data_IF_935344267112
#
_entry.id   IF_935344267112
#
_cell.length_a   1.000
_cell.length_b   1.000
_cell.length_c   1.000
_cell.angle_alpha   90.00
_cell.angle_beta   90.00
_cell.angle_gamma   90.00
#
_symmetry.space_group_name_H-M   'P 1'
#
loop_
_entity.id
_entity.type
_entity.pdbx_description
1 polymer ?
#
# COMPACT_ATOMS: atom_id res chain seq x y z
N UNK A 1 23.00 48.02 21.82
CA UNK A 1 22.94 49.37 20.92
C UNK A 1 22.63 49.12 19.41
N UNK A 2 21.86 50.19 19.04
CA UNK A 2 21.81 50.24 17.70
C UNK A 2 20.48 50.05 16.99
N UNK A 3 19.62 50.00 16.76
CA UNK A 3 18.33 50.03 15.81
C UNK A 3 18.95 51.11 14.19
N UNK A 4 18.31 50.28 13.54
CA UNK A 4 18.17 51.45 12.14
C UNK A 4 16.50 50.73 11.81
N UNK A 5 15.76 51.87 11.69
CA UNK A 5 13.82 51.66 11.06
C UNK A 5 14.17 52.39 10.12
N UNK A 6 13.56 52.17 8.89
CA UNK A 6 13.28 53.02 7.56
C UNK A 6 13.07 51.82 6.80
N UNK A 7 12.12 52.00 5.48
CA UNK A 7 11.09 52.75 5.05
C UNK A 7 10.38 52.28 4.57
N UNK A 8 8.96 53.05 4.83
CA UNK A 8 7.75 52.19 4.05
C UNK A 8 7.76 53.03 2.26
N UNK A 9 7.30 51.78 1.38
CA UNK A 9 6.87 52.06 0.39
C UNK A 9 5.89 51.49 0.00
N UNK A 10 4.62 52.54 -0.02
CA UNK A 10 3.55 52.45 -0.70
C UNK A 10 3.22 52.46 -1.79
N UNK A 11 2.73 51.43 -2.40
CA UNK A 11 2.33 51.69 -3.46
C UNK A 11 0.94 50.69 -3.73
N UNK A 12 0.29 51.49 -3.84
CA UNK A 12 -1.30 51.25 -4.02
C UNK A 12 -1.30 50.86 -5.53
N UNK A 13 -1.56 49.65 -6.01
CA UNK A 13 -1.89 49.37 -7.17
C UNK A 13 -3.58 48.67 -6.83
N UNK A 14 -4.24 49.17 -7.69
CA UNK A 14 -5.79 48.62 -7.40
C UNK A 14 -6.09 47.32 -8.63
N UNK A 15 -6.41 46.05 -7.53
CA UNK A 15 -7.03 45.22 -8.54
C UNK A 15 -8.17 44.89 -8.27
N UNK A 16 -8.93 45.05 -9.43
CA UNK A 16 -10.38 44.43 -9.33
C UNK A 16 -10.85 43.25 -8.86
N UNK A 17 -11.52 42.90 -7.77
CA UNK A 17 -12.03 41.65 -6.93
C UNK A 17 -12.94 40.78 -8.05
N UNK A 18 -12.70 40.40 -9.17
CA UNK A 18 -13.73 39.78 -9.24
C UNK A 18 -14.24 38.47 -8.73
N UNK A 19 -15.46 38.38 -8.22
CA UNK A 19 -15.99 37.55 -8.09
C UNK A 19 -16.17 35.71 -8.54
N UNK A 20 -16.07 34.86 -8.10
CA UNK A 20 -15.55 33.66 -8.11
C UNK A 20 -17.24 33.56 -8.12
N UNK A 21 -17.96 33.07 -9.21
CA UNK A 21 -19.38 32.08 -9.27
C UNK A 21 -18.48 30.17 -10.45
N UNK A 22 -18.42 29.41 -9.03
CA UNK A 22 -18.44 27.97 -9.38
C UNK A 22 -19.15 27.23 -10.77
N UNK A 23 -18.65 26.55 -11.83
CA UNK A 23 -18.79 25.46 -12.84
C UNK A 23 -20.05 25.45 -13.22
N UNK A 24 -20.24 24.88 -14.49
CA UNK A 24 -19.85 23.75 -14.97
C UNK A 24 -18.60 23.33 -15.70
N UNK A 25 -17.65 23.01 -16.07
CA UNK A 25 -16.89 23.12 -16.93
C UNK A 25 -17.67 21.15 -17.29
N UNK A 26 -18.56 21.36 -18.49
CA UNK A 26 -18.50 19.89 -19.17
C UNK A 26 -17.38 19.51 -19.95
N UNK A 27 -16.18 18.77 -19.00
CA UNK A 27 -15.47 17.83 -19.76
C UNK A 27 -16.43 16.83 -20.28
N UNK A 28 -16.38 16.91 -21.52
CA UNK A 28 -16.69 15.70 -22.54
C UNK A 28 -15.46 14.96 -22.21
N UNK A 29 -16.15 13.69 -21.65
CA UNK A 29 -15.16 12.31 -21.91
C UNK A 29 -15.26 11.99 -23.18
N UNK A 30 -14.77 12.32 -24.50
CA UNK A 30 -14.70 11.54 -25.25
C UNK A 30 -13.79 10.42 -25.38
N UNK A 31 -14.88 8.99 -25.07
CA UNK A 31 -14.53 7.41 -24.86
C UNK A 31 -13.66 7.60 -25.82
N UNK A 32 -12.25 6.73 -25.79
CA UNK A 32 -11.28 6.20 -26.77
C UNK A 32 -12.02 4.90 -26.97
N UNK A 33 -12.32 4.70 -28.02
CA UNK A 33 -12.76 3.35 -29.08
C UNK A 33 -11.90 2.53 -28.43
N UNK A 34 -12.37 1.17 -27.91
CA UNK A 34 -11.55 -0.01 -27.52
C UNK A 34 -10.13 -0.29 -28.81
N UNK A 35 -8.92 -0.80 -27.96
CA UNK A 35 -8.16 -1.17 -28.36
C UNK A 35 -8.85 -2.87 -28.02
N UNK A 36 -8.98 -3.50 -28.85
CA UNK A 36 -9.56 -4.77 -28.79
C UNK A 36 -7.87 -5.63 -28.74
N UNK A 37 -7.48 -5.62 -27.41
CA UNK A 37 -6.37 -6.59 -28.03
C UNK A 37 -6.14 -7.66 -27.87
N UNK A 38 -5.67 -8.55 -28.76
CA UNK A 38 -5.61 -10.14 -29.16
C UNK A 38 -5.47 -10.90 -27.97
N UNK A 39 -6.48 -11.44 -27.48
CA UNK A 39 -6.73 -12.77 -26.53
C UNK A 39 -5.97 -13.84 -27.31
N UNK A 40 -4.83 -13.93 -26.33
CA UNK A 40 -4.06 -14.90 -26.86
C UNK A 40 -2.41 -15.83 -26.09
N UNK A 41 -1.78 -14.36 -25.26
CA UNK A 41 -0.79 -14.46 -24.47
C UNK A 41 -0.80 -14.19 -23.19
N UNK A 42 -2.13 -14.23 -22.20
CA UNK A 42 -2.75 -13.14 -21.28
C UNK A 42 -3.87 -13.70 -20.26
N UNK A 43 -3.73 -15.03 -20.41
CA UNK A 43 -4.16 -15.93 -19.11
C UNK A 43 -3.80 -15.85 -17.98
N UNK A 44 -2.21 -16.24 -17.89
CA UNK A 44 -1.27 -16.76 -17.14
C UNK A 44 -0.35 -15.32 -16.41
N UNK A 45 -0.48 -14.37 -16.86
CA UNK A 45 0.57 -13.01 -16.48
C UNK A 45 -0.84 -12.03 -16.37
N UNK A 46 -2.45 -12.37 -16.48
CA UNK A 46 -3.42 -11.69 -15.79
C UNK A 46 -3.78 -12.39 -14.67
N UNK A 47 -3.55 -13.85 -14.53
CA UNK A 47 -4.10 -14.54 -13.00
C UNK A 47 -3.27 -14.35 -11.87
N UNK A 48 -1.60 -14.16 -12.46
CA UNK A 48 -0.29 -13.84 -11.65
C UNK A 48 -0.28 -12.10 -10.69
N UNK A 49 -1.04 -11.66 -11.64
CA UNK A 49 -1.26 -10.18 -11.37
C UNK A 49 -2.21 -9.85 -10.09
N UNK A 50 -3.37 -10.77 -10.80
CA UNK A 50 -4.65 -10.87 -9.72
C UNK A 50 -4.30 -11.75 -8.55
N UNK A 51 -3.64 -12.77 -8.70
CA UNK A 51 -3.03 -13.63 -7.20
C UNK A 51 -1.79 -12.20 -6.50
N UNK A 52 -0.89 -12.13 -6.84
CA UNK A 52 -0.69 -10.53 -5.96
C UNK A 52 -1.34 -9.34 -5.49
N UNK A 53 -2.36 -9.05 -6.41
CA UNK A 53 -3.05 -7.75 -5.90
C UNK A 53 -4.19 -8.65 -4.82
N UNK A 54 -4.69 -10.08 -5.28
CA UNK A 54 -5.25 -10.38 -3.90
C UNK A 54 -5.02 -10.58 -2.43
N UNK A 55 -3.63 -11.10 -2.80
CA UNK A 55 -2.72 -11.19 -1.04
C UNK A 55 -2.01 -9.85 -0.59
N UNK A 56 -2.21 -9.03 -1.27
CA UNK A 56 -1.86 -6.93 -0.96
C UNK A 56 -3.71 -6.71 -0.73
N UNK A 57 -4.29 -7.04 -1.32
CA UNK A 57 -5.52 -6.56 -0.54
C UNK A 57 -5.73 -7.02 0.54
N UNK A 58 -6.13 -9.08 0.90
CA UNK A 58 -6.01 -9.31 2.30
C UNK A 58 -5.10 -9.10 2.83
N UNK A 59 -3.62 -8.35 2.88
CA UNK A 59 -2.77 -8.10 3.29
C UNK A 59 -2.79 -6.53 4.13
N UNK A 60 -3.32 -5.90 3.26
CA UNK A 60 -4.04 -4.61 3.78
C UNK A 60 -5.18 -4.29 4.90
N UNK A 61 -6.06 -5.39 4.48
CA UNK A 61 -7.33 -5.57 5.15
C UNK A 61 -6.97 -6.50 6.44
N UNK A 62 -6.43 -7.54 6.35
CA UNK A 62 -5.98 -8.06 7.91
C UNK A 62 -5.04 -7.32 8.81
N UNK A 63 -4.21 -6.12 8.52
CA UNK A 63 -3.10 -5.59 9.15
C UNK A 63 -4.01 -4.50 9.72
N UNK A 64 -5.29 -4.13 9.05
CA UNK A 64 -6.35 -2.98 9.44
C UNK A 64 -7.49 -2.95 10.53
N UNK A 65 -7.35 -4.83 11.11
CA UNK A 65 -7.85 -5.11 12.09
C UNK A 65 -7.68 -5.15 13.02
N UNK A 66 -6.36 -5.11 13.58
CA UNK A 66 -5.89 -4.73 15.21
C UNK A 66 -5.75 -3.00 15.47
N UNK A 67 -6.37 -3.06 16.56
CA UNK A 67 -6.22 -1.43 17.37
C UNK A 67 -4.63 -0.97 17.90
N UNK A 68 -4.17 -0.40 17.70
CA UNK A 68 -2.68 0.09 18.25
C UNK A 68 -2.77 0.25 19.89
N UNK A 69 -2.38 -0.07 20.70
CA UNK A 69 -2.32 -0.40 22.05
C UNK A 69 -1.16 0.90 22.50
N UNK A 70 -0.43 1.27 21.70
CA UNK A 70 0.37 2.30 22.39
C UNK A 70 2.03 1.88 22.86
N UNK A 71 1.78 -0.08 23.24
CA UNK A 71 2.39 -1.01 23.11
C UNK A 71 3.62 -0.97 22.20
N UNK A 72 4.62 -1.11 21.90
CA UNK A 72 5.50 -1.23 20.76
C UNK A 72 5.73 -2.66 20.47
N UNK A 73 5.62 -3.89 21.40
CA UNK A 73 5.40 -5.19 21.17
C UNK A 73 4.51 -5.88 20.93
N UNK A 74 3.73 -5.29 21.64
CA UNK A 74 1.89 -5.94 21.00
C UNK A 74 1.69 -5.34 19.95
N UNK A 75 1.78 -4.06 19.58
CA UNK A 75 1.28 -3.50 18.15
C UNK A 75 2.14 -4.11 17.08
N UNK A 76 3.86 -4.28 17.41
CA UNK A 76 4.74 -4.86 16.18
C UNK A 76 3.89 -6.27 15.94
N UNK A 77 3.58 -7.09 17.07
CA UNK A 77 3.54 -8.23 16.64
C UNK A 77 1.80 -8.58 16.10
N UNK A 78 0.80 -7.77 16.79
CA UNK A 78 -0.41 -7.56 16.08
C UNK A 78 -0.15 -7.30 14.85
N UNK A 79 0.35 -6.44 14.42
CA UNK A 79 0.51 -5.88 12.81
C UNK A 79 1.52 -7.30 11.92
N UNK A 80 2.49 -7.55 12.40
CA UNK A 80 3.48 -8.24 12.03
C UNK A 80 2.92 -9.62 11.09
N UNK A 81 2.11 -10.13 11.93
CA UNK A 81 1.18 -11.64 12.05
C UNK A 81 0.69 -11.48 10.76
N UNK A 82 -0.25 -10.31 10.03
CA UNK A 82 -0.92 -10.59 9.05
C UNK A 82 -0.16 -9.94 7.82
N UNK A 83 1.08 -9.45 8.20
CA UNK A 83 2.00 -8.28 7.27
C UNK A 83 3.06 -9.93 7.07
N UNK A 84 2.85 -10.62 7.50
CA UNK A 84 3.69 -11.70 7.09
C UNK A 84 2.72 -13.03 6.48
N UNK A 85 1.64 -13.18 6.67
CA UNK A 85 0.64 -13.85 5.85
C UNK A 85 0.15 -13.41 4.45
N UNK A 86 0.38 -12.30 4.54
CA UNK A 86 0.48 -11.26 3.29
C UNK A 86 1.47 -11.88 2.07
N UNK A 87 2.90 -12.00 2.86
CA UNK A 87 3.69 -11.96 2.17
C UNK A 87 4.43 -13.82 1.88
N UNK A 88 3.81 -14.65 2.57
CA UNK A 88 3.77 -15.95 2.12
C UNK A 88 2.85 -16.95 1.39
N UNK A 89 1.69 -15.55 1.43
CA UNK A 89 0.19 -15.66 0.05
C UNK A 89 1.16 -15.28 -1.20
N UNK A 90 2.01 -13.82 -1.26
CA UNK A 90 2.76 -13.54 -2.18
C UNK A 90 3.88 -14.43 -2.72
N UNK A 91 4.43 -14.94 -2.17
CA UNK A 91 5.20 -15.77 -2.07
C UNK A 91 5.08 -17.42 -2.93
N UNK A 92 4.00 -17.92 -2.22
CA UNK A 92 2.74 -18.92 -3.00
C UNK A 92 2.69 -18.59 -4.10
N UNK A 93 2.12 -17.29 -4.81
CA UNK A 93 1.82 -17.09 -6.09
C UNK A 93 3.37 -17.16 -7.05
N UNK A 94 4.24 -16.18 -6.16
CA UNK A 94 5.50 -16.71 -7.14
C UNK A 94 5.39 -18.12 -7.42
N UNK A 95 5.42 -18.87 -6.44
CA UNK A 95 5.86 -20.61 -6.79
C UNK A 95 5.42 -20.88 -8.24
N UNK A 96 3.38 -20.75 -7.85
CA UNK A 96 2.62 -20.95 -8.99
C UNK A 96 2.92 -20.39 -10.35
N UNK A 97 2.90 -18.87 -10.33
CA UNK A 97 3.30 -18.47 -11.69
C UNK A 97 4.60 -17.83 -12.16
N UNK A 98 5.72 -18.09 -11.11
CA UNK A 98 7.20 -17.82 -11.60
C UNK A 98 7.81 -19.02 -11.94
N UNK A 99 9.12 -18.49 -13.27
CA UNK A 99 9.63 -18.82 -14.26
C UNK A 99 11.51 -19.21 -13.29
N UNK A 100 11.23 -18.01 -12.63
CA UNK A 100 13.03 -17.75 -12.57
C UNK A 100 13.23 -18.90 -11.13
N UNK A 101 14.13 -19.63 -11.42
CA UNK A 101 14.57 -20.91 -10.43
C UNK A 101 15.01 -20.27 -9.21
N UNK A 102 16.27 -18.80 -8.97
CA UNK A 102 16.48 -18.38 -8.16
C UNK A 102 15.74 -17.37 -7.11
N UNK A 103 14.44 -17.01 -7.56
CA UNK A 103 13.37 -16.12 -7.37
C UNK A 103 12.30 -17.02 -6.63
N UNK A 104 11.93 -18.33 -7.09
CA UNK A 104 11.55 -19.58 -6.20
C UNK A 104 11.93 -19.92 -5.18
N UNK A 105 13.70 -19.85 -5.56
CA UNK A 105 14.48 -20.38 -3.95
C UNK A 105 13.78 -19.24 -3.24
N UNK A 106 13.64 -18.27 -3.69
CA UNK A 106 13.54 -16.87 -2.56
C UNK A 106 12.10 -17.30 -1.77
N UNK A 107 11.27 -17.67 -2.84
CA UNK A 107 9.90 -17.03 -2.38
C UNK A 107 9.61 -18.57 -1.54
N UNK A 108 10.64 -19.87 -1.49
CA UNK A 108 10.73 -21.23 -0.47
C UNK A 108 11.04 -20.63 0.51
N UNK A 109 12.31 -19.86 0.69
CA UNK A 109 12.54 -19.63 2.22
C UNK A 109 11.63 -18.34 2.66
N UNK A 110 11.13 -17.48 1.89
CA UNK A 110 9.94 -16.39 2.49
C UNK A 110 9.13 -17.43 3.34
N UNK A 111 8.48 -18.24 2.81
CA UNK A 111 7.29 -19.23 3.49
C UNK A 111 7.97 -19.85 4.64
N UNK A 112 9.26 -20.24 4.68
CA UNK A 112 10.07 -20.63 5.63
C UNK A 112 10.05 -19.88 6.60
N UNK A 113 10.38 -19.14 6.80
CA UNK A 113 10.81 -18.37 7.35
C UNK A 113 9.97 -17.28 8.43
N UNK A 114 9.03 -17.26 7.66
CA UNK A 114 8.24 -16.16 7.70
C UNK A 114 6.83 -17.03 8.50
N UNK A 115 6.38 -18.47 7.96
CA UNK A 115 5.63 -19.86 9.11
C UNK A 115 6.37 -19.44 10.13
N UNK A 116 7.83 -19.76 10.61
CA UNK A 116 9.02 -19.59 11.86
C UNK A 116 8.26 -18.70 12.58
N UNK A 117 8.26 -17.44 11.97
CA UNK A 117 8.42 -16.00 13.04
C UNK A 117 6.66 -15.96 12.88
N UNK A 118 5.54 -16.26 12.37
CA UNK A 118 4.54 -16.11 13.02
C UNK A 118 4.61 -17.32 14.15
N UNK A 119 5.14 -18.59 13.63
CA UNK A 119 4.74 -19.42 15.34
C UNK A 119 5.13 -18.50 16.42
N UNK A 120 6.36 -17.85 16.24
CA UNK A 120 6.92 -17.28 17.31
C UNK A 120 6.17 -16.39 17.66
N UNK A 121 5.68 -15.44 17.20
CA UNK A 121 4.57 -14.10 17.34
C UNK A 121 3.42 -14.62 18.32
N UNK A 122 2.91 -15.71 17.58
CA UNK A 122 2.03 -16.24 17.99
C UNK A 122 1.93 -16.89 19.62
N UNK A 123 3.09 -17.59 19.72
CA UNK A 123 3.52 -18.33 21.31
C UNK A 123 3.57 -16.70 21.96
N UNK A 124 4.44 -15.95 21.57
CA UNK A 124 4.35 -14.24 22.23
C UNK A 124 3.38 -13.86 22.88
N UNK A 125 2.35 -14.04 22.08
CA UNK A 125 0.77 -13.18 22.47
C UNK A 125 0.65 -14.25 23.36
N UNK A 126 0.29 -15.77 23.33
CA UNK A 126 -0.24 -16.51 24.48
C UNK A 126 0.12 -16.06 25.76
N UNK A 127 1.60 -15.98 25.87
CA UNK A 127 2.13 -15.97 27.08
C UNK A 127 2.08 -14.80 27.54
N UNK A 128 1.66 -13.73 26.84
CA UNK A 128 1.82 -12.07 27.63
C UNK A 128 -0.05 -11.79 27.23
N UNK A 129 -1.29 -12.29 27.61
CA UNK A 129 -2.19 -12.49 27.39
C UNK A 129 -3.10 -11.59 26.22
N UNK A 130 -2.83 -12.31 25.33
CA UNK A 130 -3.00 -11.82 23.79
C UNK A 130 -4.62 -11.08 23.97
N UNK A 131 -4.27 -9.60 23.23
CA UNK A 131 -5.57 -9.25 23.11
C UNK A 131 -4.62 -8.04 22.38
#
# INVERSE_FOLDING_TARGET
>A
MKNVRALRALCVFGGLAFAAAALPAHAQHQGMPGMEMPDSAHTDAGASTQAFKAADERMMHDMSAPEYTGDADRDFVAHMIPHHQGAIEMAQAELKYGKDPEIKRLARNIIKAQHDEIAFMLRWQEKHGGK
#
